data_IF_990273433298
#
_entry.id   IF_990273433298
#
_cell.length_a   1.000
_cell.length_b   1.000
_cell.length_c   1.000
_cell.angle_alpha   90.00
_cell.angle_beta   90.00
_cell.angle_gamma   90.00
#
_symmetry.space_group_name_H-M   'P 1'
#
loop_
_entity.id
_entity.type
_entity.pdbx_description
1 polymer ?
#
# COMPACT_ATOMS: atom_id res chain seq x y z
N UNK A 1 -22.06 -7.39 7.99
CA UNK A 1 -23.08 -7.71 7.10
C UNK A 1 -23.77 -9.23 8.19
N UNK A 2 -23.03 -10.25 8.14
CA UNK A 2 -23.75 -11.70 8.70
C UNK A 2 -24.23 -10.72 10.35
N UNK A 3 -23.20 -10.52 11.24
CA UNK A 3 -23.03 -9.90 12.61
C UNK A 3 -24.07 -8.76 12.54
N UNK A 4 -24.00 -8.27 11.59
CA UNK A 4 -24.87 -6.75 11.82
C UNK A 4 -26.48 -7.43 11.80
N UNK A 5 -27.05 -8.42 10.73
CA UNK A 5 -28.03 -8.72 10.49
C UNK A 5 -28.74 -9.95 11.96
N UNK A 6 -27.60 -10.70 12.30
CA UNK A 6 -27.53 -11.28 13.44
C UNK A 6 -28.23 -10.55 14.54
N UNK A 7 -27.51 -9.30 15.20
CA UNK A 7 -28.04 -8.36 15.67
C UNK A 7 -29.03 -7.82 15.76
N UNK A 8 -29.65 -7.06 14.23
CA UNK A 8 -31.28 -6.75 14.41
C UNK A 8 -32.31 -7.87 13.92
N UNK A 9 -31.90 -9.16 13.89
CA UNK A 9 -32.82 -9.65 14.51
C UNK A 9 -32.85 -10.22 15.94
N UNK A 10 -32.32 -10.11 16.74
CA UNK A 10 -31.87 -10.72 17.86
C UNK A 10 -32.75 -9.03 18.62
N UNK A 11 -32.07 -7.94 17.94
CA UNK A 11 -33.15 -6.66 18.76
C UNK A 11 -34.57 -6.41 18.17
N UNK A 12 -35.17 -7.24 17.17
CA UNK A 12 -36.31 -7.06 16.71
C UNK A 12 -37.10 -8.15 17.08
N UNK A 13 -36.71 -9.47 17.85
CA UNK A 13 -37.16 -10.26 18.26
C UNK A 13 -37.32 -9.85 20.19
N UNK A 14 -36.64 -9.34 20.77
CA UNK A 14 -36.24 -8.85 21.89
C UNK A 14 -37.50 -7.74 22.00
N UNK A 15 -37.60 -6.97 21.00
CA UNK A 15 -38.96 -5.83 20.85
C UNK A 15 -40.19 -6.73 20.88
N UNK A 16 -40.65 -7.49 19.94
CA UNK A 16 -41.92 -8.03 19.75
C UNK A 16 -42.40 -9.28 20.70
N UNK A 17 -41.28 -9.37 21.73
CA UNK A 17 -41.44 -11.13 22.76
C UNK A 17 -41.86 -11.95 22.07
N UNK A 18 -41.28 -11.92 20.77
CA UNK A 18 -41.68 -13.93 19.98
C UNK A 18 -40.44 -13.54 19.35
N UNK A 19 -40.29 -15.34 18.84
CA UNK A 19 -39.38 -15.52 17.74
C UNK A 19 -39.72 -15.25 16.76
N UNK A 20 -39.75 -14.72 15.66
CA UNK A 20 -39.87 -14.35 14.51
C UNK A 20 -39.05 -15.15 13.49
N UNK A 21 -40.12 -15.31 12.29
CA UNK A 21 -39.55 -16.62 11.04
C UNK A 21 -38.11 -15.47 10.73
N UNK A 22 -37.19 -16.96 10.59
CA UNK A 22 -36.00 -16.66 10.64
C UNK A 22 -35.67 -16.01 8.82
N UNK A 23 -36.75 -16.93 8.22
CA UNK A 23 -36.61 -16.43 6.16
C UNK A 23 -36.61 -15.67 5.74
N UNK A 24 -37.23 -14.64 6.63
CA UNK A 24 -36.93 -12.79 5.77
C UNK A 24 -35.65 -12.28 6.09
N UNK A 25 -34.94 -12.57 7.74
CA UNK A 25 -33.62 -12.46 8.08
C UNK A 25 -32.36 -12.96 6.44
N UNK A 26 -32.88 -13.98 5.90
CA UNK A 26 -32.24 -14.63 5.13
C UNK A 26 -32.18 -14.17 3.76
N UNK A 27 -33.09 -13.62 3.39
CA UNK A 27 -33.97 -13.30 1.69
C UNK A 27 -33.19 -12.22 1.97
N UNK A 28 -33.39 -11.38 3.06
CA UNK A 28 -32.65 -9.96 3.27
C UNK A 28 -31.05 -10.16 3.11
N UNK A 29 -30.49 -10.81 3.65
CA UNK A 29 -29.13 -11.46 3.50
C UNK A 29 -29.08 -11.38 2.25
N UNK A 30 -29.28 -12.36 1.70
CA UNK A 30 -29.36 -12.87 0.33
C UNK A 30 -28.97 -11.67 -0.72
N UNK A 31 -30.24 -10.79 -0.65
CA UNK A 31 -30.23 -9.74 -1.62
C UNK A 31 -28.50 -8.39 -1.01
N UNK A 32 -28.54 -8.82 0.50
CA UNK A 32 -27.73 -7.47 0.11
C UNK A 32 -26.25 -7.87 -0.27
N UNK A 33 -26.17 -9.09 -0.25
CA UNK A 33 -24.91 -10.08 -0.33
C UNK A 33 -25.00 -10.05 -2.50
N UNK A 34 -25.98 -10.22 -3.27
CA UNK A 34 -26.42 -9.60 -4.63
C UNK A 34 -25.90 -8.54 -5.06
N UNK A 35 -26.67 -7.62 -4.61
CA UNK A 35 -26.17 -6.36 -4.36
C UNK A 35 -24.86 -5.75 -4.03
N UNK A 36 -24.15 -5.51 -3.12
CA UNK A 36 -22.83 -5.67 -2.47
C UNK A 36 -21.66 -6.56 -4.30
N UNK A 37 -22.03 -7.73 -4.46
CA UNK A 37 -21.49 -8.61 -5.23
C UNK A 37 -21.36 -7.67 -6.52
N UNK A 38 -22.56 -7.12 -7.33
CA UNK A 38 -22.92 -6.55 -8.10
C UNK A 38 -22.02 -4.80 -8.26
N UNK A 39 -22.39 -3.97 -6.60
CA UNK A 39 -21.38 -3.18 -6.63
C UNK A 39 -19.52 -3.14 -6.37
N UNK A 40 -19.18 -4.41 -6.22
CA UNK A 40 -18.12 -4.82 -6.54
C UNK A 40 -17.77 -4.80 -7.76
N UNK A 41 -18.15 -5.54 -8.30
CA UNK A 41 -17.98 -6.10 -10.17
C UNK A 41 -18.09 -4.44 -10.86
N UNK A 42 -19.08 -4.12 -10.72
CA UNK A 42 -19.83 -2.44 -11.45
C UNK A 42 -18.25 -1.24 -11.13
N UNK A 43 -18.19 -1.57 -9.86
CA UNK A 43 -17.33 -0.62 -9.40
C UNK A 43 -15.89 -0.68 -9.57
N UNK A 44 -15.70 -1.54 -9.83
CA UNK A 44 -14.31 -2.99 -10.69
C UNK A 44 -14.31 -2.54 -12.09
N UNK A 45 -15.34 -2.30 -12.74
CA UNK A 45 -15.62 -2.35 -14.48
C UNK A 45 -15.34 -0.86 -14.43
N UNK A 46 -15.79 -0.21 -14.29
CA UNK A 46 -16.06 1.54 -13.90
C UNK A 46 -14.81 2.18 -13.67
N UNK A 47 -14.04 1.69 -12.88
CA UNK A 47 -12.70 1.88 -12.27
C UNK A 47 -11.54 1.63 -13.77
N UNK A 48 -11.66 0.28 -13.98
CA UNK A 48 -10.72 0.01 -14.71
C UNK A 48 -11.03 0.34 -16.11
N UNK A 49 -11.96 1.33 -16.18
CA UNK A 49 -12.37 1.73 -17.90
C UNK A 49 -12.26 3.10 -17.58
N UNK A 50 -12.14 3.79 -16.56
CA UNK A 50 -12.07 5.20 -16.28
C UNK A 50 -10.26 5.40 -16.14
N UNK A 51 -9.59 4.51 -15.76
CA UNK A 51 -8.03 4.26 -15.18
C UNK A 51 -7.50 3.52 -16.01
N UNK A 52 -6.63 4.13 -16.97
CA UNK A 52 -6.01 3.64 -17.99
C UNK A 52 -4.28 3.24 -17.30
N UNK A 53 -3.94 2.29 -17.10
CA UNK A 53 -2.75 1.90 -16.67
C UNK A 53 -1.17 2.65 -16.88
N UNK A 54 -0.50 3.20 -16.02
CA UNK A 54 0.33 3.79 -16.09
C UNK A 54 1.12 3.09 -16.83
N UNK A 55 2.26 4.01 -17.76
CA UNK A 55 3.36 3.44 -18.76
C UNK A 55 4.76 4.26 -17.25
N UNK A 56 5.02 2.71 -16.97
CA UNK A 56 6.59 2.85 -16.55
C UNK A 56 7.64 2.37 -17.10
N UNK A 57 8.63 3.29 -16.55
CA UNK A 57 10.02 3.59 -16.58
C UNK A 57 10.90 2.76 -15.98
N UNK A 58 11.31 1.77 -15.96
CA UNK A 58 12.73 0.93 -15.16
C UNK A 58 14.19 1.20 -15.08
N UNK A 59 15.04 1.90 -14.52
CA UNK A 59 15.97 2.28 -14.54
C UNK A 59 16.88 1.52 -14.16
N UNK A 60 17.82 0.75 -13.89
CA UNK A 60 18.59 -0.49 -13.54
C UNK A 60 19.52 0.05 -13.41
N UNK A 61 20.65 -1.06 -12.51
CA UNK A 61 22.03 -1.04 -12.44
C UNK A 61 22.76 -2.23 -12.77
N UNK A 62 23.39 -2.47 -11.67
CA UNK A 62 24.12 -3.65 -11.89
C UNK A 62 23.19 -4.98 -12.01
N UNK A 63 22.26 -5.04 -11.30
CA UNK A 63 21.71 -5.92 -11.04
C UNK A 63 20.05 -5.93 -11.99
N UNK A 64 20.06 -6.35 -12.74
CA UNK A 64 18.78 -6.13 -13.79
C UNK A 64 17.68 -6.64 -13.49
N UNK A 65 16.46 -6.11 -12.84
CA UNK A 65 15.27 -6.53 -11.73
C UNK A 65 14.78 -7.61 -12.33
N UNK A 66 14.73 -8.44 -13.32
CA UNK A 66 14.68 -9.78 -13.54
C UNK A 66 13.21 -10.24 -13.93
N UNK A 67 12.75 -10.89 -14.53
CA UNK A 67 11.70 -10.83 -15.12
C UNK A 67 10.36 -10.97 -14.10
N UNK A 68 10.81 -11.63 -12.37
CA UNK A 68 9.93 -11.76 -11.59
C UNK A 68 9.09 -10.22 -10.88
N UNK A 69 10.19 -9.28 -11.04
CA UNK A 69 9.54 -8.04 -10.64
C UNK A 69 8.43 -7.59 -11.68
N UNK A 70 8.91 -7.40 -13.17
CA UNK A 70 8.06 -7.13 -14.16
C UNK A 70 6.94 -7.49 -14.48
N UNK A 71 6.90 -9.13 -14.39
CA UNK A 71 6.09 -10.45 -14.19
C UNK A 71 5.01 -10.12 -12.80
N UNK A 72 5.53 -9.83 -11.59
CA UNK A 72 4.61 -9.45 -10.68
C UNK A 72 3.92 -7.95 -10.65
N UNK A 73 4.84 -6.70 -11.21
CA UNK A 73 4.38 -5.90 -11.70
C UNK A 73 3.15 -6.04 -13.38
N UNK A 74 3.35 -6.47 -14.19
CA UNK A 74 2.56 -6.85 -14.95
C UNK A 74 0.81 -7.59 -14.83
N UNK A 75 1.45 -8.09 -13.44
CA UNK A 75 -0.03 -9.21 -12.97
C UNK A 75 -1.07 -8.47 -12.71
N UNK A 76 -0.46 -7.17 -12.46
CA UNK A 76 -1.88 -6.03 -12.32
C UNK A 76 -1.79 -5.13 -13.42
N UNK A 77 -1.92 -5.26 -14.35
CA UNK A 77 -2.42 -4.26 -16.14
C UNK A 77 -3.14 -3.87 -15.82
N UNK A 78 -3.87 -3.55 -14.86
CA UNK A 78 -5.35 -2.70 -14.12
C UNK A 78 -4.61 -1.35 -14.12
N UNK A 79 -3.26 -1.58 -13.40
CA UNK A 79 -2.38 -0.17 -12.80
C UNK A 79 -1.58 0.03 -13.34
N UNK A 80 -0.18 -1.01 -13.49
CA UNK A 80 0.72 -0.52 -13.54
C UNK A 80 1.10 -1.93 -15.53
N UNK A 81 1.91 -1.22 -16.14
CA UNK A 81 2.41 -1.60 -17.22
C UNK A 81 4.08 -0.93 -17.26
N UNK A 82 4.69 -1.95 -17.59
CA UNK A 82 6.05 -1.69 -17.55
C UNK A 82 6.68 -1.59 -18.91
N UNK A 83 6.77 -0.17 -19.75
CA UNK A 83 6.78 -0.55 -21.07
C UNK A 83 7.92 0.00 -21.84
N UNK A 84 9.07 0.04 -20.23
CA UNK A 84 10.35 0.71 -20.84
C UNK A 84 11.52 0.05 -19.60
N UNK A 85 12.53 -0.22 -20.13
CA UNK A 85 14.21 -0.81 -19.62
C UNK A 85 15.10 0.29 -19.62
N UNK A 86 15.97 0.73 -18.98
CA UNK A 86 16.89 1.53 -19.14
C UNK A 86 18.14 1.45 -18.51
N UNK A 87 19.25 0.72 -18.88
CA UNK A 87 20.61 0.82 -18.08
C UNK A 87 20.99 2.05 -17.80
N UNK A 88 21.51 2.18 -16.49
CA UNK A 88 22.14 3.66 -15.78
C UNK A 88 23.36 4.27 -16.92
N UNK A 89 24.09 2.93 -17.55
CA UNK A 89 24.86 3.47 -18.40
C UNK A 89 24.47 4.55 -20.07
N UNK A 90 23.51 4.44 -20.49
CA UNK A 90 23.08 5.14 -21.50
C UNK A 90 23.36 6.51 -21.49
N UNK A 91 23.32 7.50 -20.05
CA UNK A 91 23.98 8.09 -19.64
C UNK A 91 22.63 9.51 -19.45
N UNK A 92 22.96 10.23 -18.44
CA UNK A 92 21.78 10.96 -17.57
C UNK A 92 20.89 11.94 -18.31
N UNK A 93 21.30 12.45 -19.51
CA UNK A 93 20.57 13.50 -20.64
C UNK A 93 19.87 12.62 -20.98
N UNK A 94 19.82 11.51 -21.60
CA UNK A 94 19.37 10.18 -22.34
C UNK A 94 18.07 9.83 -21.13
N UNK A 95 18.25 9.21 -20.09
CA UNK A 95 17.42 9.06 -19.23
C UNK A 95 16.91 9.92 -18.98
N UNK A 96 16.84 11.18 -18.38
CA UNK A 96 16.11 12.37 -18.05
C UNK A 96 15.23 12.84 -19.20
N UNK A 97 15.54 12.68 -20.40
CA UNK A 97 14.65 12.74 -21.85
C UNK A 97 13.40 11.65 -21.70
N UNK A 98 13.81 10.30 -21.51
CA UNK A 98 13.10 9.14 -21.33
C UNK A 98 11.99 9.22 -20.70
N UNK A 99 12.56 9.83 -18.95
CA UNK A 99 11.65 9.78 -17.72
C UNK A 99 10.63 11.16 -17.77
N UNK A 100 10.34 11.96 -18.63
CA UNK A 100 9.64 12.70 -19.38
C UNK A 100 8.07 12.04 -20.15
N UNK A 101 8.85 11.04 -20.75
CA UNK A 101 7.79 10.35 -21.46
C UNK A 101 6.98 9.23 -20.93
N UNK A 102 7.12 9.07 -19.50
CA UNK A 102 6.38 7.92 -19.02
C UNK A 102 5.41 8.34 -17.82
N UNK A 103 4.66 8.14 -17.36
CA UNK A 103 3.70 8.40 -16.54
C UNK A 103 4.77 8.15 -14.57
N UNK A 104 5.48 7.28 -14.44
CA UNK A 104 6.31 7.13 -13.62
C UNK A 104 7.58 6.21 -13.95
N UNK A 105 8.27 5.97 -12.64
CA UNK A 105 9.78 5.95 -12.77
C UNK A 105 10.13 4.69 -12.00
N UNK A 106 10.73 3.53 -12.08
CA UNK A 106 11.14 2.77 -11.11
C UNK A 106 12.56 2.52 -10.94
N UNK A 107 13.34 3.24 -10.13
CA UNK A 107 14.75 3.21 -9.68
C UNK A 107 15.13 1.35 -8.95
N UNK A 108 15.67 1.05 -9.90
CA UNK A 108 15.87 -0.56 -9.02
C UNK A 108 17.55 -0.91 -9.51
N UNK A 109 17.81 -0.80 -7.99
CA UNK A 109 19.44 -1.22 -7.40
C UNK A 109 20.24 -0.33 -8.22
N UNK A 110 20.07 0.88 -8.02
CA UNK A 110 21.69 1.90 -8.02
C UNK A 110 22.16 1.99 -7.00
N UNK A 111 23.14 2.94 -7.41
CA UNK A 111 24.33 3.32 -6.28
C UNK A 111 23.96 4.95 -5.78
N UNK A 112 23.84 4.92 -4.56
CA UNK A 112 23.20 6.08 -3.54
C UNK A 112 22.85 7.25 -4.63
N UNK A 113 24.72 7.32 -5.01
CA UNK A 113 24.44 8.98 -5.24
C UNK A 113 23.54 8.91 -7.05
N UNK A 114 23.42 7.73 -7.55
CA UNK A 114 22.66 8.33 -8.98
C UNK A 114 21.37 7.95 -8.18
N UNK A 115 20.63 7.09 -7.51
CA UNK A 115 19.89 7.15 -7.43
C UNK A 115 18.91 8.20 -6.62
N UNK A 116 19.51 8.92 -6.03
CA UNK A 116 19.39 10.51 -5.74
C UNK A 116 19.18 11.44 -6.30
N UNK A 117 19.82 11.50 -7.73
CA UNK A 117 20.13 12.28 -8.30
C UNK A 117 18.58 12.26 -9.55
N UNK A 118 18.55 10.68 -9.62
CA UNK A 118 17.00 10.48 -10.05
C UNK A 118 15.71 10.86 -9.54
N UNK A 119 16.24 10.17 -8.43
CA UNK A 119 14.91 10.91 -7.34
C UNK A 119 14.52 12.51 -7.25
N UNK A 120 15.29 12.70 -6.89
CA UNK A 120 15.47 14.65 -7.23
C UNK A 120 14.86 15.06 -8.39
N UNK A 121 14.94 14.63 -9.79
CA UNK A 121 14.96 14.95 -11.12
C UNK A 121 13.47 14.19 -10.96
N UNK A 122 12.90 13.30 -11.04
CA UNK A 122 11.62 12.93 -10.52
C UNK A 122 10.58 13.76 -9.86
N UNK A 123 11.07 14.24 -8.66
CA UNK A 123 10.37 15.28 -7.90
C UNK A 123 10.45 16.68 -8.35
N UNK A 124 11.33 17.07 -9.08
CA UNK A 124 11.77 18.35 -9.47
C UNK A 124 10.52 18.30 -10.13
N UNK A 125 10.48 17.31 -11.30
CA UNK A 125 9.17 17.55 -12.44
C UNK A 125 8.14 16.47 -12.58
N UNK A 126 7.78 16.55 -10.92
CA UNK A 126 6.28 15.83 -10.30
C UNK A 126 6.26 14.42 -11.25
N UNK A 127 7.07 13.80 -11.58
CA UNK A 127 6.95 12.30 -11.79
C UNK A 127 7.14 11.42 -10.89
N UNK A 128 5.95 10.32 -10.81
CA UNK A 128 5.66 9.39 -10.07
C UNK A 128 7.14 8.81 -9.85
N UNK A 129 7.90 8.37 -8.61
CA UNK A 129 8.77 7.59 -8.37
C UNK A 129 9.12 6.44 -7.70
N UNK A 130 9.33 5.18 -8.24
CA UNK A 130 9.04 3.99 -7.58
C UNK A 130 10.76 3.73 -7.06
N UNK A 131 10.53 3.29 -5.76
CA UNK A 131 12.53 3.54 -5.43
C UNK A 131 12.60 1.82 -4.59
N UNK A 132 13.46 1.10 -4.75
CA UNK A 132 14.04 -0.30 -4.43
C UNK A 132 14.76 0.31 -2.79
N UNK A 133 14.08 0.39 -1.99
CA UNK A 133 14.50 1.16 0.21
C UNK A 133 15.89 -0.08 0.00
N UNK A 134 16.53 0.63 0.51
CA UNK A 134 18.31 0.09 1.03
C UNK A 134 17.81 0.29 2.57
N UNK A 135 18.54 -0.66 3.29
CA UNK A 135 18.85 -0.81 4.42
C UNK A 135 18.62 0.83 5.57
N UNK A 136 19.66 1.30 5.03
CA UNK A 136 19.51 2.34 5.35
C UNK A 136 18.21 3.65 5.63
N UNK A 137 17.56 3.45 4.21
CA UNK A 137 16.52 4.11 4.08
C UNK A 137 15.01 3.41 4.95
N UNK A 138 15.04 1.88 4.99
CA UNK A 138 14.61 1.41 6.29
C UNK A 138 14.81 2.02 7.88
N UNK A 139 15.92 1.59 7.87
CA UNK A 139 16.40 2.62 9.56
C UNK A 139 16.03 3.74 9.36
N UNK A 140 16.20 4.53 8.26
CA UNK A 140 15.50 6.60 8.24
C UNK A 140 14.16 6.11 8.51
N UNK A 141 13.26 5.30 7.69
CA UNK A 141 11.97 5.60 7.85
C UNK A 141 11.85 5.29 9.56
N UNK A 142 11.96 4.07 10.02
CA UNK A 142 11.89 3.96 11.54
C UNK A 142 12.54 4.86 12.36
N UNK A 143 13.01 6.45 12.16
CA UNK A 143 13.45 7.32 12.67
C UNK A 143 13.05 8.10 13.55
N UNK A 144 13.02 8.59 14.33
CA UNK A 144 12.56 9.65 15.56
C UNK A 144 12.85 10.82 14.74
N UNK A 145 11.71 11.88 14.53
CA UNK A 145 12.55 13.22 14.43
C UNK A 145 12.51 14.10 15.36
N UNK A 146 13.69 14.81 15.28
CA UNK A 146 13.80 15.73 16.74
C UNK A 146 14.61 17.01 15.95
N UNK A 147 13.79 18.10 16.70
CA UNK A 147 14.37 19.08 16.25
C UNK A 147 15.36 20.07 17.52
N UNK A 148 16.43 20.22 16.90
CA UNK A 148 17.57 20.63 18.11
C UNK A 148 17.73 21.71 17.64
N UNK A 149 17.36 23.16 18.44
CA UNK A 149 17.32 24.17 18.03
C UNK A 149 16.60 24.11 16.55
N UNK A 150 17.25 25.16 15.58
CA UNK A 150 16.74 24.84 14.47
C UNK A 150 16.68 23.88 13.45
N UNK A 151 17.41 23.25 13.97
CA UNK A 151 18.07 22.14 12.67
C UNK A 151 16.70 20.80 13.12
N UNK A 152 16.51 20.45 12.14
CA UNK A 152 15.55 19.01 11.49
C UNK A 152 16.43 17.68 11.71
N UNK A 153 16.77 16.91 12.80
CA UNK A 153 17.89 15.85 12.91
C UNK A 153 16.85 14.22 13.10
N UNK A 154 17.18 13.22 12.20
CA UNK A 154 16.65 12.20 12.60
C UNK A 154 17.91 11.31 13.32
N UNK A 155 17.32 10.82 14.82
CA UNK A 155 17.78 9.80 15.39
C UNK A 155 16.59 8.61 15.39
N UNK A 156 17.96 7.31 15.10
CA UNK A 156 18.15 6.74 14.76
C UNK A 156 18.86 5.78 15.97
N UNK A 157 17.89 4.54 16.50
CA UNK A 157 18.01 3.70 17.90
C UNK A 157 18.11 2.63 17.82
N UNK A 158 18.52 1.38 17.84
CA UNK A 158 17.99 -0.10 17.82
C UNK A 158 17.48 0.31 19.37
N UNK A 159 16.57 0.39 19.74
CA UNK A 159 15.98 0.25 21.15
C UNK A 159 14.65 -0.43 20.75
N UNK A 160 14.64 -1.50 21.17
CA UNK A 160 12.97 -2.60 20.66
C UNK A 160 12.02 -1.19 21.59
N UNK A 161 11.12 -1.94 21.63
CA UNK A 161 9.70 -1.12 21.93
C UNK A 161 9.98 -0.63 23.48
N UNK A 162 10.02 1.13 23.37
CA UNK A 162 10.11 1.90 24.61
C UNK A 162 9.15 1.37 25.73
N UNK A 163 9.23 1.29 26.89
CA UNK A 163 8.75 1.14 28.35
C UNK A 163 7.15 1.38 28.45
N UNK A 164 6.86 2.28 27.89
CA UNK A 164 5.49 2.49 28.09
C UNK A 164 4.86 1.91 26.80
N UNK A 165 5.14 1.71 25.59
CA UNK A 165 4.80 0.63 24.69
C UNK A 165 5.04 -0.83 25.41
N UNK A 166 5.79 -1.26 25.83
CA UNK A 166 5.95 -2.64 26.53
C UNK A 166 4.95 -2.86 27.80
N UNK A 167 4.71 -2.40 28.29
CA UNK A 167 3.99 -2.02 29.72
C UNK A 167 1.95 -2.14 28.66
N UNK A 168 2.22 -1.05 28.02
CA UNK A 168 0.76 -0.92 27.12
C UNK A 168 0.64 -2.34 26.49
N UNK A 169 1.51 -3.01 25.84
CA UNK A 169 1.25 -4.61 25.23
C UNK A 169 0.73 -5.03 26.19
N UNK A 170 1.93 -5.41 27.30
CA UNK A 170 1.74 -6.41 28.45
C UNK A 170 0.11 -6.43 28.68
N UNK A 171 -0.68 -5.29 29.26
CA UNK A 171 -1.38 -4.93 29.13
C UNK A 171 -2.46 -5.51 28.71
N UNK A 172 -1.96 -5.12 27.06
CA UNK A 172 -3.39 -5.73 26.45
C UNK A 172 -3.51 -7.43 26.25
N UNK A 173 -1.99 -7.87 26.22
CA UNK A 173 -1.79 -9.04 26.00
C UNK A 173 -2.90 -10.02 27.26
N UNK A 174 -2.97 -9.43 28.59
CA UNK A 174 -3.45 -9.67 29.88
C UNK A 174 -5.06 -9.65 29.90
N UNK A 175 -5.51 -8.42 29.20
CA UNK A 175 -6.71 -8.01 28.74
C UNK A 175 -7.24 -9.18 27.84
N UNK A 176 -6.47 -9.67 26.38
CA UNK A 176 -6.97 -10.26 25.78
C UNK A 176 -7.17 -11.87 26.18
N UNK A 177 -6.09 -12.09 26.75
CA UNK A 177 -5.96 -13.30 26.89
C UNK A 177 -6.91 -14.04 28.45
N UNK A 178 -7.48 -12.87 29.37
CA UNK A 178 -8.64 -13.12 30.32
C UNK A 178 -9.93 -12.81 29.78
N UNK A 179 -10.33 -12.37 28.49
CA UNK A 179 -11.74 -12.82 27.76
C UNK A 179 -11.65 -13.64 26.70
N UNK A 180 -10.23 -14.30 26.52
CA UNK A 180 -10.67 -15.36 25.83
C UNK A 180 -10.19 -16.88 27.05
N UNK A 181 -10.34 -17.26 27.92
CA UNK A 181 -10.93 -18.01 28.93
C UNK A 181 -12.06 -18.29 29.54
#
# INVERSE_FOLDING_TARGET
LLCTNAVEYLEITLINRWFLSIWPMIEMTMIQLILIIIWIFGSRYIYSKLYRARKLLVIYGDRDPGDDLIHKMNSRKDKYDISGKVHVSKGEKEIHRMMRDYDGVIIWDLPSTERNRYLKFCFAHSIRCYVSPKISDIILMGSERIHLFDTPLLMSRNMGLAVDQRVAKRIMDILISGIGI
#
